data_IF_678648326215
#
_entry.id   IF_678648326215
#
_cell.length_a   1.000
_cell.length_b   1.000
_cell.length_c   1.000
_cell.angle_alpha   90.00
_cell.angle_beta   90.00
_cell.angle_gamma   90.00
#
_symmetry.space_group_name_H-M   'P 1'
#
loop_
_entity.id
_entity.type
_entity.pdbx_description
1 polymer ?
#
# COMPACT_ATOMS: atom_id res chain seq x y z
N UNK A 1 16.55 2.31 20.84
CA UNK A 1 15.39 2.11 21.73
C UNK A 1 14.00 2.12 20.69
N UNK A 2 13.24 1.63 21.31
CA UNK A 2 11.52 2.60 20.88
C UNK A 2 10.98 3.10 21.25
N UNK A 3 10.30 4.07 20.12
CA UNK A 3 9.21 5.54 21.06
C UNK A 3 8.58 4.66 21.37
N UNK A 4 8.01 5.32 22.71
CA UNK A 4 6.72 4.77 23.16
C UNK A 4 5.89 6.23 23.84
N UNK A 5 4.78 6.15 23.74
CA UNK A 5 4.10 7.22 24.67
C UNK A 5 4.26 8.82 23.86
N UNK A 6 4.60 8.83 23.02
CA UNK A 6 5.01 10.65 22.31
C UNK A 6 3.42 11.53 22.54
N UNK A 7 4.23 11.67 23.31
CA UNK A 7 3.37 12.94 23.63
C UNK A 7 3.21 14.40 22.63
N UNK A 8 2.19 15.36 21.95
CA UNK A 8 2.02 16.23 21.25
C UNK A 8 3.03 17.72 21.70
N UNK A 9 3.55 18.06 21.30
CA UNK A 9 4.49 19.44 21.66
C UNK A 9 3.74 20.11 22.49
N UNK A 10 4.24 20.60 23.59
CA UNK A 10 3.91 21.34 25.33
C UNK A 10 3.78 22.65 24.08
N UNK A 11 2.90 23.05 24.93
CA UNK A 11 2.91 25.22 24.53
C UNK A 11 4.32 25.81 24.68
N UNK A 12 5.18 24.72 25.46
CA UNK A 12 6.78 25.72 25.07
C UNK A 12 7.92 24.84 24.43
N UNK A 13 6.76 24.33 23.33
CA UNK A 13 7.25 23.29 22.00
C UNK A 13 8.32 21.96 22.66
N UNK A 14 8.03 21.59 24.06
CA UNK A 14 8.64 20.93 23.91
C UNK A 14 8.18 19.22 23.60
N UNK A 15 8.70 18.43 23.31
CA UNK A 15 8.33 16.37 23.39
C UNK A 15 8.76 15.97 24.10
N UNK A 16 7.72 15.28 24.77
CA UNK A 16 8.28 14.06 25.69
C UNK A 16 7.70 12.63 25.25
N UNK A 17 8.93 11.68 25.39
CA UNK A 17 8.29 10.39 25.46
C UNK A 17 9.22 9.32 26.06
N UNK A 18 8.96 8.15 25.99
CA UNK A 18 9.63 7.30 26.47
C UNK A 18 10.39 5.93 25.53
N UNK A 19 11.67 5.99 25.86
CA UNK A 19 11.99 4.74 25.17
C UNK A 19 12.29 3.55 25.96
N UNK A 20 11.84 2.88 25.02
CA UNK A 20 11.97 1.39 25.48
C UNK A 20 12.83 -0.07 24.72
N UNK A 21 13.52 -1.07 25.60
CA UNK A 21 14.63 -1.64 24.96
C UNK A 21 13.64 -2.93 25.73
N UNK A 22 12.87 -3.59 25.35
CA UNK A 22 13.34 -4.84 25.53
C UNK A 22 13.80 -5.66 25.75
N UNK A 23 14.69 -6.36 26.84
CA UNK A 23 15.54 -7.36 27.20
C UNK A 23 15.12 -8.63 27.78
N UNK A 24 15.68 -9.65 27.54
CA UNK A 24 16.00 -11.01 27.71
C UNK A 24 16.58 -11.13 29.07
N UNK A 25 16.54 -10.98 30.25
CA UNK A 25 17.15 -11.62 31.62
C UNK A 25 17.93 -12.73 30.98
N UNK A 26 19.58 -12.63 30.93
CA UNK A 26 20.07 -14.02 30.77
C UNK A 26 19.97 -15.01 32.04
N UNK A 27 19.82 -14.80 33.17
CA UNK A 27 19.75 -15.37 34.41
C UNK A 27 18.16 -16.29 34.73
N UNK A 28 17.40 -15.09 34.05
CA UNK A 28 16.11 -16.22 34.46
C UNK A 28 15.36 -16.33 33.27
N UNK A 29 15.76 -16.24 32.21
CA UNK A 29 15.05 -16.04 30.97
C UNK A 29 13.65 -15.45 31.31
N UNK A 30 13.28 -14.31 31.66
CA UNK A 30 11.75 -13.62 31.65
C UNK A 30 12.69 -12.74 30.71
N UNK A 31 11.10 -11.51 30.17
CA UNK A 31 11.56 -10.70 29.30
C UNK A 31 11.47 -9.75 30.22
N UNK A 32 12.43 -8.11 30.36
CA UNK A 32 12.38 -7.40 31.22
C UNK A 32 12.23 -6.33 30.28
N UNK A 33 11.02 -5.04 30.09
CA UNK A 33 11.19 -3.71 29.12
C UNK A 33 12.18 -2.77 30.51
N UNK A 34 13.35 -2.43 29.63
CA UNK A 34 14.08 -1.12 29.97
C UNK A 34 13.61 0.21 29.81
N UNK A 35 13.08 1.28 30.86
CA UNK A 35 12.35 2.25 30.12
C UNK A 35 13.19 3.73 30.56
N UNK A 36 13.47 4.65 29.72
CA UNK A 36 13.69 5.50 30.33
C UNK A 36 12.92 6.67 29.38
N UNK A 37 12.64 8.14 30.21
CA UNK A 37 11.80 9.10 30.08
C UNK A 37 12.68 10.11 29.29
N UNK A 38 12.91 10.51 27.86
CA UNK A 38 13.17 11.19 26.99
C UNK A 38 12.23 12.81 26.57
N UNK A 39 13.42 13.42 26.72
CA UNK A 39 12.45 15.24 26.94
C UNK A 39 13.60 15.28 25.83
N UNK A 40 12.68 16.17 24.32
CA UNK A 40 13.32 17.00 23.28
C UNK A 40 12.72 18.41 23.69
N UNK A 41 13.57 19.22 24.29
CA UNK A 41 13.46 20.99 24.15
C UNK A 41 13.46 21.43 22.59
N UNK A 42 12.65 22.34 22.81
CA UNK A 42 13.13 23.20 21.55
C UNK A 42 14.01 23.89 21.13
N UNK A 43 15.29 24.24 21.66
CA UNK A 43 15.98 24.40 21.11
C UNK A 43 16.75 23.33 20.39
N UNK A 44 16.61 22.09 20.90
CA UNK A 44 17.17 20.87 20.16
C UNK A 44 16.45 20.29 19.21
N UNK A 45 14.86 20.32 19.40
CA UNK A 45 14.45 19.89 18.40
C UNK A 45 14.73 20.86 17.19
N UNK A 46 14.71 21.91 16.56
CA UNK A 46 15.06 22.54 15.62
C UNK A 46 16.47 21.36 14.58
N UNK A 47 17.55 21.54 15.22
CA UNK A 47 18.60 20.84 15.09
C UNK A 47 18.48 18.82 15.07
N UNK A 48 17.50 18.65 15.62
CA UNK A 48 17.12 17.25 15.20
C UNK A 48 16.26 17.12 14.11
N UNK A 49 15.27 18.36 13.62
CA UNK A 49 14.27 18.51 12.93
C UNK A 49 15.00 18.78 11.52
N UNK A 50 15.77 19.57 11.89
CA UNK A 50 17.26 19.55 10.40
C UNK A 50 18.06 18.49 10.38
N UNK A 51 18.59 17.25 10.85
CA UNK A 51 19.14 16.51 11.21
C UNK A 51 18.24 15.36 10.16
N UNK A 52 16.80 15.36 10.49
CA UNK A 52 16.02 14.53 9.86
C UNK A 52 15.90 15.07 8.23
N UNK A 53 15.63 16.05 8.45
CA UNK A 53 15.26 16.84 6.90
C UNK A 53 16.62 16.60 5.98
N UNK A 54 18.06 16.28 6.54
CA UNK A 54 18.89 15.86 5.50
C UNK A 54 19.03 14.65 5.18
N UNK A 55 18.09 13.54 5.84
CA UNK A 55 18.34 12.29 5.63
C UNK A 55 17.35 11.91 4.95
N UNK A 56 16.79 13.28 3.95
CA UNK A 56 15.44 13.08 3.18
C UNK A 56 14.31 12.99 3.50
N UNK A 57 14.21 13.34 4.74
CA UNK A 57 12.56 13.41 6.14
C UNK A 57 11.90 11.76 5.48
N UNK A 58 13.47 10.86 5.65
CA UNK A 58 12.79 9.28 5.28
C UNK A 58 12.01 8.41 6.45
N UNK A 59 12.67 9.66 7.97
CA UNK A 59 12.67 8.95 9.23
C UNK A 59 11.89 10.29 10.13
N UNK A 60 11.01 9.51 10.57
CA UNK A 60 9.76 9.94 11.46
C UNK A 60 9.91 9.65 12.93
N UNK A 61 10.18 10.41 13.77
CA UNK A 61 9.83 9.99 15.55
C UNK A 61 8.71 9.90 15.75
N UNK A 62 7.86 8.48 15.78
CA UNK A 62 6.74 8.23 15.74
C UNK A 62 6.64 6.65 17.06
N UNK A 63 5.48 6.38 17.42
CA UNK A 63 5.59 5.40 18.45
C UNK A 63 6.32 4.12 17.55
N UNK A 64 6.58 3.28 18.25
CA UNK A 64 6.92 2.15 17.91
C UNK A 64 8.36 2.49 16.54
N UNK A 65 8.89 3.30 16.74
CA UNK A 65 9.66 3.55 15.91
C UNK A 65 11.02 3.34 16.60
N UNK A 66 12.00 2.29 16.33
CA UNK A 66 13.43 2.16 16.66
C UNK A 66 14.24 3.13 16.33
N UNK A 67 15.38 3.52 17.53
CA UNK A 67 15.94 4.82 17.32
C UNK A 67 17.15 4.98 18.00
N UNK A 68 18.07 5.42 17.56
CA UNK A 68 18.97 5.75 18.36
C UNK A 68 19.46 7.12 18.71
N UNK A 69 19.74 7.66 19.92
CA UNK A 69 19.30 8.84 20.24
C UNK A 69 20.73 8.98 20.87
N UNK A 70 21.40 10.27 20.83
CA UNK A 70 22.10 11.08 21.71
C UNK A 70 21.60 11.88 22.46
N UNK A 71 22.00 12.19 23.95
CA UNK A 71 21.42 12.78 25.01
C UNK A 71 22.39 12.83 26.11
N UNK A 72 22.34 13.70 26.85
CA UNK A 72 22.39 13.85 28.43
C UNK A 72 21.51 13.08 29.35
N UNK A 73 21.71 12.54 30.37
CA UNK A 73 21.64 11.99 31.84
C UNK A 73 21.01 13.01 32.67
N UNK A 74 19.60 13.81 33.19
CA UNK A 74 20.00 14.29 33.95
C UNK A 74 18.24 13.87 34.82
N UNK A 75 18.79 13.93 36.20
CA UNK A 75 17.42 14.14 37.29
C UNK A 75 16.56 15.44 36.97
N UNK A 76 15.26 15.19 36.84
CA UNK A 76 14.36 16.14 36.82
C UNK A 76 14.00 16.17 38.48
N UNK A 77 14.26 17.56 38.92
CA UNK A 77 14.35 18.19 40.19
C UNK A 77 12.86 17.81 40.58
N UNK A 78 11.07 17.76 40.02
CA UNK A 78 10.05 17.89 40.78
C UNK A 78 9.57 16.76 41.18
N UNK A 79 10.28 15.50 40.64
CA UNK A 79 9.48 14.24 40.84
C UNK A 79 11.02 13.01 40.84
N UNK A 80 12.30 13.64 41.09
CA UNK A 80 13.56 12.72 41.28
C UNK A 80 13.74 11.61 40.42
N UNK A 81 13.18 11.85 39.24
CA UNK A 81 13.03 10.99 38.01
C UNK A 81 14.49 11.18 37.05
N UNK A 82 14.80 9.79 37.01
CA UNK A 82 16.31 10.09 35.70
C UNK A 82 15.31 10.18 34.25
N UNK A 83 15.97 11.05 33.55
CA UNK A 83 15.42 11.36 32.28
C UNK A 83 16.86 11.43 31.50
N UNK A 84 16.03 11.47 30.13
CA UNK A 84 17.26 11.63 28.99
C UNK A 84 17.22 12.92 28.24
N UNK A 85 18.07 13.54 28.22
CA UNK A 85 17.60 15.07 27.14
C UNK A 85 18.50 14.69 26.37
N UNK A 86 17.53 14.90 25.37
CA UNK A 86 18.25 14.26 23.63
C UNK A 86 18.42 15.22 23.12
N UNK A 87 19.95 15.42 22.46
CA UNK A 87 20.28 16.29 21.79
C UNK A 87 20.52 15.93 20.23
N UNK A 88 20.47 14.64 20.06
CA UNK A 88 20.64 14.25 18.46
C UNK A 88 19.78 12.99 17.66
N UNK A 89 20.03 12.61 17.21
CA UNK A 89 19.25 11.33 16.41
C UNK A 89 20.53 10.47 15.43
N UNK A 90 20.15 9.66 15.38
CA UNK A 90 21.19 8.86 14.33
C UNK A 90 19.97 7.82 12.75
N UNK A 91 19.71 8.54 12.20
CA UNK A 91 18.50 8.08 11.33
C UNK A 91 19.36 7.09 10.14
N UNK A 92 20.17 6.80 10.61
CA UNK A 92 21.04 5.96 9.58
C UNK A 92 20.91 4.37 10.62
N UNK A 93 20.62 4.78 11.51
CA UNK A 93 21.02 3.58 12.26
C UNK A 93 18.78 3.13 12.17
N UNK A 94 18.14 4.36 12.64
CA UNK A 94 16.73 3.33 12.32
C UNK A 94 16.54 2.99 11.08
N UNK A 95 16.83 3.15 9.71
CA UNK A 95 16.74 3.00 8.45
C UNK A 95 17.50 2.29 7.98
N UNK A 96 18.41 1.31 8.72
CA UNK A 96 19.01 0.33 8.52
C UNK A 96 18.72 -0.98 9.57
N UNK A 97 17.96 -0.71 10.72
CA UNK A 97 16.88 -1.60 11.43
C UNK A 97 16.05 -2.28 10.91
N UNK A 98 15.17 -1.23 10.13
CA UNK A 98 13.60 -1.53 9.35
C UNK A 98 13.89 -2.30 8.18
N UNK A 99 15.41 -2.13 7.49
CA UNK A 99 15.74 -3.08 6.26
C UNK A 99 16.17 -4.49 6.60
N UNK A 100 17.44 -4.78 7.85
CA UNK A 100 16.92 -5.57 8.68
C UNK A 100 15.84 -6.41 8.63
N UNK A 101 14.97 -5.98 9.17
CA UNK A 101 13.82 -6.69 9.74
C UNK A 101 12.94 -6.92 8.68
N UNK A 102 12.81 -6.27 7.62
CA UNK A 102 12.29 -6.18 6.75
C UNK A 102 12.53 -7.57 5.48
N UNK A 103 13.65 -7.33 5.34
CA UNK A 103 14.64 -8.72 4.93
C UNK A 103 14.41 -9.68 5.39
N UNK A 104 14.50 -9.92 6.69
CA UNK A 104 14.19 -11.22 7.95
C UNK A 104 12.75 -11.47 7.25
N UNK A 105 11.80 -10.94 7.35
CA UNK A 105 10.10 -11.01 7.17
C UNK A 105 9.88 -11.82 5.48
N UNK A 106 10.52 -10.86 4.99
CA UNK A 106 10.70 -11.60 3.65
C UNK A 106 11.11 -12.96 2.73
N UNK A 107 12.21 -13.19 3.28
CA UNK A 107 12.73 -14.88 3.80
C UNK A 107 11.39 -15.48 4.51
N UNK A 108 11.47 -15.39 5.91
CA UNK A 108 10.21 -16.64 6.22
C UNK A 108 8.95 -16.29 4.96
N UNK A 109 8.19 -15.06 4.54
CA UNK A 109 7.14 -15.34 3.70
C UNK A 109 7.81 -16.12 2.49
N UNK A 110 9.13 -16.23 1.62
CA UNK A 110 9.36 -16.92 0.81
C UNK A 110 9.45 -18.68 1.29
N UNK A 111 10.16 -18.40 2.22
CA UNK A 111 10.02 -19.97 3.01
C UNK A 111 8.46 -20.44 2.82
N UNK A 112 7.80 -19.72 3.26
CA UNK A 112 6.06 -20.27 3.13
C UNK A 112 5.49 -20.04 2.18
N UNK A 113 5.99 -19.61 0.67
CA UNK A 113 5.37 -19.91 -0.50
C UNK A 113 3.76 -18.52 -0.34
N UNK A 114 4.33 -17.40 0.37
CA UNK A 114 3.24 -16.40 0.71
C UNK A 114 4.00 -15.77 -0.45
N UNK A 115 4.77 -15.46 -0.63
CA UNK A 115 5.68 -14.33 -2.18
C UNK A 115 4.65 -15.04 -3.33
N UNK A 116 4.00 -14.05 -3.98
CA UNK A 116 3.59 -14.78 -5.12
C UNK A 116 1.94 -15.25 -5.06
N UNK A 117 1.72 -15.68 -3.91
CA UNK A 117 0.86 -16.34 -3.84
C UNK A 117 -0.57 -15.76 -4.38
N UNK A 118 -0.47 -14.49 -4.16
CA UNK A 118 -1.85 -13.68 -4.45
C UNK A 118 -1.36 -13.17 -5.95
N UNK A 119 -0.35 -12.86 -6.48
CA UNK A 119 0.34 -12.64 -8.06
C UNK A 119 -0.45 -14.02 -8.68
N UNK A 120 -0.24 -15.29 -7.94
CA UNK A 120 -0.83 -16.47 -8.84
C UNK A 120 -2.73 -16.11 -9.33
N UNK A 121 -3.44 -15.30 -8.72
CA UNK A 121 -4.58 -15.08 -9.04
C UNK A 121 -4.64 -14.85 -9.92
N UNK A 122 -6.25 -14.90 -10.95
CA UNK A 122 -6.42 -15.22 -11.96
C UNK A 122 -7.11 -13.14 -12.24
N UNK A 123 -6.15 -12.17 -12.48
CA UNK A 123 -6.99 -10.55 -12.57
C UNK A 123 -8.42 -11.10 -13.85
N UNK A 124 -9.72 -10.62 -13.53
CA UNK A 124 -10.72 -10.72 -14.10
C UNK A 124 -10.08 -9.49 -15.58
N UNK A 125 -10.35 -10.04 -16.85
CA UNK A 125 -9.82 -9.48 -17.58
C UNK A 125 -10.68 -7.93 -17.99
N UNK A 126 -11.96 -7.79 -17.18
CA UNK A 126 -12.77 -6.38 -17.22
C UNK A 126 -13.05 -6.15 -15.70
N UNK A 127 -11.98 -5.65 -14.74
CA UNK A 127 -12.24 -5.61 -13.77
C UNK A 127 -12.67 -4.80 -13.25
N UNK A 128 -14.01 -4.27 -13.16
CA UNK A 128 -14.77 -3.14 -13.15
C UNK A 128 -15.82 -3.29 -11.88
N UNK A 129 -15.53 -4.36 -10.65
CA UNK A 129 -15.77 -4.22 -9.51
C UNK A 129 -14.36 -4.07 -8.64
N UNK A 130 -14.48 -2.63 -8.39
CA UNK A 130 -13.30 -2.70 -7.56
C UNK A 130 -13.40 -2.21 -6.26
N UNK A 131 -12.41 -2.63 -5.21
CA UNK A 131 -12.86 -2.80 -3.79
C UNK A 131 -11.45 -1.70 -3.37
N UNK A 132 -11.80 -0.62 -2.76
CA UNK A 132 -11.02 0.37 -2.57
C UNK A 132 -10.71 0.53 -1.19
N UNK A 133 -9.37 0.27 -0.71
CA UNK A 133 -8.94 0.16 0.59
C UNK A 133 -7.72 1.79 0.89
N UNK A 134 -8.59 2.64 1.64
CA UNK A 134 -7.81 4.04 1.56
C UNK A 134 -8.57 4.73 3.15
N UNK A 135 -7.24 5.57 3.25
CA UNK A 135 -8.22 6.77 4.40
C UNK A 135 -8.90 7.27 3.72
N UNK A 136 -10.07 7.65 4.45
CA UNK A 136 -11.47 8.46 3.56
C UNK A 136 -10.86 9.99 3.56
N UNK A 137 -11.24 10.72 2.49
CA UNK A 137 -10.64 11.97 2.58
C UNK A 137 -9.10 12.06 2.01
N UNK A 138 -8.45 11.40 1.91
CA UNK A 138 -6.86 11.78 1.45
C UNK A 138 -6.66 11.74 0.15
N UNK A 139 -6.20 12.38 -0.16
CA UNK A 139 -5.47 12.86 -1.79
C UNK A 139 -5.30 11.98 -2.65
N UNK A 140 -4.93 10.59 -1.65
CA UNK A 140 -4.45 9.48 -2.75
C UNK A 140 -6.17 8.92 -2.87
N UNK A 141 -6.92 9.02 -2.19
CA UNK A 141 -8.62 8.51 -2.87
C UNK A 141 -9.00 9.31 -3.22
N UNK A 142 -8.71 10.78 -3.61
CA UNK A 142 -9.31 11.74 -4.49
C UNK A 142 -8.74 11.53 -5.76
N UNK A 143 -7.21 11.45 -6.12
CA UNK A 143 -6.85 11.00 -7.35
C UNK A 143 -6.96 10.59 -7.55
N UNK A 144 -7.20 8.94 -7.30
CA UNK A 144 -7.52 7.35 -7.78
C UNK A 144 -9.31 7.37 -8.24
N UNK A 145 -10.00 8.02 -7.72
CA UNK A 145 -11.28 8.12 -7.44
C UNK A 145 -11.36 9.07 -8.68
N UNK A 146 -10.59 10.42 -8.97
CA UNK A 146 -11.14 11.22 -10.33
C UNK A 146 -10.57 10.79 -11.92
N UNK A 147 -9.11 9.77 -11.37
CA UNK A 147 -9.06 9.21 -12.68
C UNK A 147 -9.62 8.09 -13.03
N UNK A 148 -10.10 7.17 -11.93
CA UNK A 148 -11.42 6.34 -12.67
C UNK A 148 -12.71 7.46 -13.30
N UNK A 149 -13.12 8.05 -12.78
CA UNK A 149 -13.99 9.22 -13.23
C UNK A 149 -14.17 9.73 -14.62
N UNK A 150 -12.74 9.98 -14.67
CA UNK A 150 -12.53 11.01 -16.04
C UNK A 150 -12.08 9.60 -17.72
N UNK A 151 -12.08 8.54 -16.92
CA UNK A 151 -12.30 7.44 -17.81
C UNK A 151 -13.61 7.49 -18.40
N UNK A 152 -14.41 7.56 -17.79
CA UNK A 152 -15.66 7.50 -18.41
C UNK A 152 -16.10 5.76 -18.40
N UNK A 153 -15.37 5.05 -17.58
CA UNK A 153 -15.82 3.53 -17.97
C UNK A 153 -16.50 3.04 -16.41
N UNK A 154 -17.43 2.28 -16.45
CA UNK A 154 -18.20 1.94 -15.57
C UNK A 154 -18.05 1.43 -14.56
N UNK A 155 -16.93 1.73 -13.56
CA UNK A 155 -16.31 1.44 -12.61
C UNK A 155 -17.60 1.16 -11.40
N UNK A 156 -17.42 0.25 -10.70
CA UNK A 156 -17.97 0.41 -9.46
C UNK A 156 -16.88 0.16 -8.25
N UNK A 157 -17.47 1.10 -7.74
CA UNK A 157 -16.07 1.17 -6.45
C UNK A 157 -16.88 1.28 -4.76
N UNK A 158 -16.09 0.39 -4.35
CA UNK A 158 -16.51 -0.20 -3.04
C UNK A 158 -15.50 0.60 -1.76
N UNK A 159 -15.72 1.54 -1.50
CA UNK A 159 -14.77 2.43 0.09
C UNK A 159 -14.35 1.96 1.10
N UNK A 160 -13.59 1.22 1.28
CA UNK A 160 -13.16 0.81 3.12
C UNK A 160 -12.19 1.57 3.77
N UNK A 161 -12.90 2.55 4.63
CA UNK A 161 -12.30 3.35 5.65
C UNK A 161 -11.07 2.87 6.30
N UNK A 162 -9.92 2.87 6.44
CA UNK A 162 -9.07 2.57 7.38
C UNK A 162 -7.50 3.66 7.44
N UNK A 163 -7.02 3.21 8.60
CA UNK A 163 -5.74 4.17 8.98
C UNK A 163 -4.74 3.39 7.96
N UNK A 164 -3.99 3.88 7.04
CA UNK A 164 -2.67 3.91 6.01
C UNK A 164 -1.56 4.09 6.76
N UNK A 165 -1.23 4.60 8.65
CA UNK A 165 -0.16 5.21 9.28
C UNK A 165 -0.17 5.10 10.67
N UNK A 166 0.13 4.96 11.50
CA UNK A 166 0.33 5.35 12.91
C UNK A 166 0.57 3.41 13.68
N UNK A 167 0.44 3.28 14.62
CA UNK A 167 0.41 2.24 15.47
C UNK A 167 -0.49 1.29 15.22
N UNK A 168 -1.50 1.28 15.30
CA UNK A 168 -2.95 0.52 14.86
C UNK A 168 -3.28 0.40 13.32
N UNK A 169 -2.08 0.72 12.45
CA UNK A 169 -2.82 0.74 11.31
C UNK A 169 -2.60 -0.70 10.31
N UNK A 170 -1.39 -1.39 10.89
CA UNK A 170 -1.22 -3.10 10.28
C UNK A 170 -2.42 -4.18 10.52
N UNK A 171 -3.00 -3.87 12.04
CA UNK A 171 -4.34 -4.80 12.75
C UNK A 171 -5.48 -3.62 11.47
N UNK A 172 -5.75 -2.95 11.34
CA UNK A 172 -7.01 -2.41 10.46
C UNK A 172 -6.90 -2.53 8.95
N UNK A 173 -5.43 -2.63 8.94
CA UNK A 173 -4.93 -3.39 7.26
C UNK A 173 -5.59 -4.12 7.35
N UNK A 174 -5.12 -5.19 7.64
CA UNK A 174 -5.49 -7.07 8.00
C UNK A 174 -6.81 -6.88 8.11
N UNK A 175 -7.70 -6.20 8.87
CA UNK A 175 -9.04 -5.84 9.03
C UNK A 175 -9.57 -5.80 7.86
N UNK A 176 -9.36 -4.94 7.28
CA UNK A 176 -9.70 -3.98 5.62
C UNK A 176 -9.55 -4.91 4.61
N UNK A 177 -8.46 -5.97 4.94
CA UNK A 177 -8.33 -6.72 3.53
C UNK A 177 -8.80 -8.07 3.74
N UNK A 178 -9.15 -8.48 4.91
CA UNK A 178 -9.97 -9.80 5.42
C UNK A 178 -11.54 -9.51 4.85
N UNK A 179 -11.93 -8.44 5.35
CA UNK A 179 -13.16 -7.52 4.86
C UNK A 179 -13.53 -7.71 3.55
N UNK A 180 -12.60 -6.69 2.54
CA UNK A 180 -12.17 -7.03 1.22
C UNK A 180 -12.56 -8.08 0.38
N UNK A 181 -11.60 -9.44 0.86
CA UNK A 181 -11.49 -10.66 0.31
C UNK A 181 -12.89 -11.31 0.52
N UNK A 182 -13.98 -10.93 1.14
CA UNK A 182 -15.17 -11.47 1.65
C UNK A 182 -16.43 -10.65 0.99
N UNK A 183 -16.32 -9.90 0.01
CA UNK A 183 -16.88 -8.73 -0.72
C UNK A 183 -17.01 -9.43 -2.23
N UNK A 184 -17.93 -9.59 -2.79
CA UNK A 184 -17.47 -9.26 -4.44
C UNK A 184 -16.55 -8.45 -4.99
N UNK A 185 -15.59 -8.67 -5.72
CA UNK A 185 -14.61 -7.68 -6.31
C UNK A 185 -13.94 -8.08 -7.43
N UNK A 186 -13.56 -7.80 -8.41
CA UNK A 186 -12.74 -8.50 -9.70
C UNK A 186 -11.11 -7.83 -9.16
N UNK A 187 -10.96 -6.85 -8.19
CA UNK A 187 -9.86 -6.61 -7.75
C UNK A 187 -9.87 -5.85 -6.68
N UNK A 188 -8.71 -5.64 -5.54
CA UNK A 188 -8.96 -4.76 -4.59
C UNK A 188 -7.92 -4.25 -4.20
N UNK A 189 -7.61 -3.18 -3.60
CA UNK A 189 -6.53 -1.81 -4.55
C UNK A 189 -6.45 -1.34 -3.02
N UNK A 190 -5.48 -1.02 -2.96
CA UNK A 190 -4.51 -0.93 -1.78
C UNK A 190 -4.00 0.31 -1.81
N UNK A 191 -4.27 1.72 -1.65
CA UNK A 191 -3.37 2.95 -1.82
C UNK A 191 -3.62 3.86 -0.24
N UNK A 192 -2.04 4.29 -0.40
CA UNK A 192 -1.80 5.54 0.12
C UNK A 192 -1.00 6.83 -0.37
N UNK A 193 -1.44 7.83 0.15
CA UNK A 193 -0.87 9.26 -0.38
C UNK A 193 1.05 9.40 -0.11
N UNK A 194 1.53 10.04 -0.48
CA UNK A 194 2.81 10.88 -0.55
C UNK A 194 3.06 10.65 1.28
N UNK A 195 4.15 10.12 1.69
CA UNK A 195 4.36 10.54 3.10
C UNK A 195 6.17 10.00 3.33
N UNK A 196 6.34 10.04 4.60
CA UNK A 196 7.74 9.92 4.97
C UNK A 196 7.98 8.06 4.71
N UNK A 197 9.25 7.54 5.05
CA UNK A 197 9.76 6.26 4.80
C UNK A 197 9.18 5.38 5.90
N UNK A 198 8.85 5.90 7.13
CA UNK A 198 8.55 5.04 8.25
C UNK A 198 6.99 5.51 8.00
N UNK A 199 6.45 5.87 7.51
CA UNK A 199 5.41 6.10 7.27
C UNK A 199 4.66 4.64 6.55
N UNK A 200 5.46 4.00 5.91
CA UNK A 200 5.97 2.84 5.20
C UNK A 200 5.71 1.10 6.11
N UNK A 201 5.96 1.51 7.08
CA UNK A 201 5.85 0.42 8.56
C UNK A 201 5.14 -0.57 8.77
N UNK A 202 3.40 -0.03 8.19
CA UNK A 202 2.38 -0.15 8.41
C UNK A 202 2.51 -1.27 7.30
N UNK A 203 2.56 -1.06 5.94
CA UNK A 203 2.90 -2.34 4.93
C UNK A 203 3.67 -3.33 4.94
N UNK A 204 4.89 -2.94 5.86
CA UNK A 204 6.16 -3.93 6.28
C UNK A 204 5.72 -4.75 7.06
N UNK A 205 4.21 -4.75 7.70
CA UNK A 205 3.93 -5.38 8.83
C UNK A 205 4.19 -6.98 8.65
N UNK A 206 3.83 -8.51 8.80
CA UNK A 206 3.56 -9.19 8.74
C UNK A 206 2.26 -9.44 8.57
N UNK A 207 1.68 -9.43 9.06
CA UNK A 207 -0.13 -9.47 9.23
C UNK A 207 -0.78 -8.72 8.05
N UNK A 208 -0.48 -7.14 7.54
CA UNK A 208 -0.79 -6.94 6.33
C UNK A 208 -0.33 -7.87 5.23
N UNK A 209 1.11 -8.33 4.68
CA UNK A 209 1.57 -9.25 4.06
C UNK A 209 0.66 -10.53 4.11
N UNK A 210 0.41 -11.33 5.38
CA UNK A 210 -0.89 -12.57 5.24
C UNK A 210 -1.83 -12.40 4.83
N UNK A 211 -2.33 -10.93 5.12
CA UNK A 211 -3.78 -10.91 5.07
C UNK A 211 -4.03 -10.81 3.52
N UNK A 212 -3.02 -10.19 2.90
CA UNK A 212 -2.68 -9.99 1.14
C UNK A 212 -2.52 -10.93 0.83
N UNK A 213 -2.02 -12.09 0.68
CA UNK A 213 -1.55 -13.51 0.53
C UNK A 213 -3.06 -14.29 0.54
N UNK A 214 -3.71 -13.97 1.63
CA UNK A 214 -5.42 -14.90 2.03
C UNK A 214 -6.45 -14.62 1.12
N UNK A 215 -6.12 -13.03 0.64
CA UNK A 215 -7.06 -12.34 0.41
C UNK A 215 -7.53 -13.25 -0.68
N UNK A 216 -8.72 -13.42 -1.21
CA UNK A 216 -10.20 -14.20 -2.08
C UNK A 216 -9.89 -13.48 -3.55
N UNK A 217 -9.17 -11.91 -3.51
CA UNK A 217 -9.53 -11.28 -5.26
C UNK A 217 -7.69 -10.91 -5.43
N UNK A 218 -7.31 -10.58 -6.30
CA UNK A 218 -6.35 -9.74 -6.88
C UNK A 218 -5.81 -8.89 -6.27
N UNK A 219 -4.89 -8.34 -5.34
CA UNK A 219 -4.53 -7.14 -4.63
C UNK A 219 -3.97 -6.09 -5.41
N UNK A 220 -4.15 -5.09 -6.00
CA UNK A 220 -3.20 -4.31 -6.51
C UNK A 220 -2.83 -3.11 -5.26
N UNK A 221 -1.63 -2.54 -5.21
CA UNK A 221 -1.11 -1.83 -4.31
C UNK A 221 -0.57 -0.51 -5.16
N UNK A 222 -1.13 0.87 -4.58
CA UNK A 222 -0.56 2.16 -4.84
C UNK A 222 0.31 2.61 -3.38
N UNK A 223 0.88 2.21 -3.22
CA UNK A 223 1.65 2.17 -1.64
C UNK A 223 2.63 3.74 -1.77
N UNK A 224 3.32 3.31 -3.22
CA UNK A 224 4.56 4.49 -3.63
C UNK A 224 5.53 5.19 -3.11
N UNK A 225 6.88 4.98 -3.73
CA UNK A 225 8.16 5.56 -3.70
C UNK A 225 8.70 5.11 -4.64
N UNK A 226 8.88 5.83 -5.76
CA UNK A 226 10.50 5.23 -6.83
C UNK A 226 11.72 4.37 -6.12
N UNK A 227 11.76 4.16 -4.99
CA UNK A 227 13.26 4.01 -4.43
C UNK A 227 13.01 2.40 -3.73
N UNK A 228 11.97 2.67 -2.75
CA UNK A 228 11.22 1.36 -1.89
C UNK A 228 9.56 0.84 -1.73
N UNK A 229 10.06 -0.37 -2.77
CA UNK A 229 8.73 -1.37 -2.30
C UNK A 229 8.65 -1.85 -0.95
N UNK A 230 7.11 -2.00 -0.38
CA UNK A 230 7.40 -2.46 0.73
C UNK A 230 6.77 -4.02 0.81
N UNK A 231 7.06 -5.00 1.85
CA UNK A 231 6.76 -6.06 2.08
C UNK A 231 5.36 -6.46 0.96
N UNK A 232 3.89 -5.37 1.39
CA UNK A 232 3.18 -5.50 0.86
C UNK A 232 2.89 -5.74 -0.64
N UNK A 233 3.47 -4.57 -0.82
CA UNK A 233 3.88 -5.07 -2.92
C UNK A 233 4.57 -5.49 -3.42
N UNK A 234 5.53 -6.77 -2.35
CA UNK A 234 6.17 -8.31 -2.74
C UNK A 234 5.00 -9.46 -2.93
N UNK A 235 3.85 -9.10 -2.55
CA UNK A 235 3.28 -9.87 -1.82
C UNK A 235 1.97 -9.83 -2.93
N UNK A 236 1.82 -8.55 -3.16
CA UNK A 236 0.28 -8.20 -3.91
C UNK A 236 0.40 -9.42 -5.21
N UNK A 237 -0.51 -8.90 -5.85
CA UNK A 237 -0.79 -8.92 -7.44
C UNK A 237 -0.05 -8.66 -8.30
N UNK A 238 0.20 -7.20 -8.22
CA UNK A 238 0.25 -6.02 -9.09
C UNK A 238 1.06 -5.11 -7.73
N UNK A 239 2.26 -4.06 -7.99
CA UNK A 239 2.48 -3.12 -7.51
C UNK A 239 3.08 -2.05 -8.28
N UNK A 240 2.35 -0.68 -7.86
CA UNK A 240 2.22 0.43 -8.63
C UNK A 240 2.54 1.64 -7.69
N UNK A 241 3.57 2.85 -8.49
CA UNK A 241 4.26 3.66 -7.95
C UNK A 241 3.34 5.04 -6.96
N UNK A 242 2.46 5.02 -7.77
CA UNK A 242 1.60 5.82 -7.32
C UNK A 242 -0.11 5.40 -7.36
N UNK A 243 -1.05 5.83 -6.54
CA UNK A 243 -2.49 6.04 -6.55
C UNK A 243 -3.36 6.25 -7.97
N UNK A 244 -2.87 6.85 -8.92
CA UNK A 244 -3.14 7.53 -9.90
C UNK A 244 -2.73 5.92 -11.41
N UNK A 245 -1.53 5.92 -11.06
CA UNK A 245 -0.94 4.76 -11.83
C UNK A 245 -1.42 3.36 -11.61
N UNK A 246 -2.26 2.47 -10.05
CA UNK A 246 -3.36 2.03 -10.26
C UNK A 246 -4.18 2.12 -11.03
N UNK A 247 -5.10 3.71 -10.64
CA UNK A 247 -6.24 3.51 -11.86
C UNK A 247 -6.25 3.56 -13.20
N UNK A 248 -4.94 4.04 -13.32
CA UNK A 248 -4.21 3.83 -15.08
C UNK A 248 -4.14 2.40 -15.75
N UNK A 249 -3.41 1.31 -14.56
CA UNK A 249 -3.62 -0.04 -15.06
C UNK A 249 -5.09 -0.52 -15.00
N UNK A 250 -5.85 -0.12 -14.25
CA UNK A 250 -7.39 -0.70 -14.44
C UNK A 250 -8.02 -0.23 -15.46
N UNK A 251 -7.67 0.78 -15.89
CA UNK A 251 -8.35 1.85 -17.19
C UNK A 251 -7.53 1.08 -18.74
N UNK A 252 -6.73 1.04 -18.24
CA UNK A 252 -5.79 0.16 -19.54
C UNK A 252 -6.74 -1.43 -19.87
N UNK A 253 -6.85 -1.87 -18.58
CA UNK A 253 -7.46 -3.35 -18.67
C UNK A 253 -8.50 -3.53 -19.43
N UNK A 254 -9.63 -2.23 -18.80
CA UNK A 254 -11.20 -2.44 -19.08
C UNK A 254 -10.76 -1.88 -21.16
N UNK A 255 -10.08 -0.82 -21.12
CA UNK A 255 -10.27 0.16 -22.31
C UNK A 255 -9.38 -1.17 -23.75
N UNK A 256 -8.33 -2.45 -23.15
CA UNK A 256 -8.01 -2.96 -24.17
C UNK A 256 -8.86 -4.17 -24.19
N UNK A 257 -9.41 -4.42 -23.49
CA UNK A 257 -10.71 -5.52 -23.37
C UNK A 257 -12.04 -4.59 -24.62
N UNK A 258 -12.47 -3.65 -24.11
CA UNK A 258 -13.41 -3.06 -24.81
C UNK A 258 -13.33 -2.94 -26.21
N UNK A 259 -11.41 -2.34 -26.92
CA UNK A 259 -11.04 -2.19 -27.96
C UNK A 259 -11.31 -4.53 -28.69
N UNK A 260 -10.78 -5.04 -27.90
CA UNK A 260 -11.27 -6.82 -28.34
C UNK A 260 -12.31 -6.87 -29.02
N UNK A 261 -13.32 -5.92 -28.13
CA UNK A 261 -14.75 -6.60 -28.59
C UNK A 261 -14.95 -5.55 -29.44
N UNK A 262 -14.84 -5.05 -30.14
CA UNK A 262 -15.29 -3.68 -30.64
C UNK A 262 -14.40 -4.23 -32.20
N UNK A 263 -13.18 -5.00 -32.54
CA UNK A 263 -12.80 -5.15 -33.41
C UNK A 263 -13.32 -6.85 -33.69
N UNK A 264 -13.84 -7.41 -32.84
CA UNK A 264 -14.42 -8.67 -33.16
C UNK A 264 -15.82 -8.44 -33.67
N UNK A 265 -16.79 -7.83 -33.38
CA UNK A 265 -17.80 -7.20 -33.72
C UNK A 265 -17.47 -6.52 -35.13
N UNK A 266 -16.61 -5.77 -35.68
CA UNK A 266 -16.64 -5.02 -36.33
C UNK A 266 -16.07 -6.28 -37.91
N UNK A 267 -15.33 -7.31 -37.16
CA UNK A 267 -14.86 -8.52 -37.82
C UNK A 267 -16.15 -9.52 -38.30
N UNK A 268 -17.07 -9.25 -37.24
CA UNK A 268 -18.20 -10.61 -37.44
C UNK A 268 -19.44 -9.65 -38.40
N UNK A 269 -19.51 -8.26 -38.48
CA UNK A 269 -20.03 -7.66 -39.74
C UNK A 269 -19.68 -7.81 -40.67
N UNK A 270 -18.28 -7.80 -40.91
CA UNK A 270 -17.86 -8.11 -42.66
C UNK A 270 -17.67 -9.23 -43.10
N UNK A 271 -17.96 -9.62 -42.43
CA UNK A 271 -18.36 -12.23 -42.86
C UNK A 271 -19.63 -11.84 -43.10
N UNK A 272 -20.58 -11.51 -42.18
CA UNK A 272 -21.83 -11.66 -42.34
C UNK A 272 -22.13 -10.72 -44.02
N UNK A 273 -21.65 -9.46 -44.10
CA UNK A 273 -22.02 -8.67 -45.54
C UNK A 273 -21.36 -9.35 -46.37
N UNK A 274 -19.96 -10.24 -46.34
CA UNK A 274 -19.74 -10.92 -47.60
C UNK A 274 -20.68 -12.11 -47.84
N UNK A 275 -20.93 -12.63 -46.83
CA UNK A 275 -21.76 -13.50 -46.92
C UNK A 275 -23.08 -13.37 -47.60
N UNK A 276 -24.04 -12.46 -46.83
CA UNK A 276 -25.23 -11.95 -47.98
C UNK A 276 -24.75 -11.66 -49.03
N UNK A 277 -23.59 -10.83 -49.72
CA UNK A 277 -23.25 -10.45 -50.97
C UNK A 277 -22.95 -11.70 -51.68
N UNK A 278 -22.72 -12.91 -51.58
CA UNK A 278 -22.23 -14.00 -51.89
C UNK A 278 -23.64 -15.01 -52.11
N UNK A 279 -24.41 -14.69 -51.33
CA UNK A 279 -25.78 -15.50 -51.45
C UNK A 279 -26.63 -14.44 -52.47
N UNK A 280 -26.92 -13.06 -51.90
CA UNK A 280 -27.36 -12.36 -53.35
C UNK A 280 -26.90 -12.80 -55.04
N UNK A 281 -25.77 -12.81 -55.25
CA UNK A 281 -25.29 -13.37 -56.43
C UNK A 281 -25.55 -14.40 -56.75
N UNK A 282 -25.26 -15.07 -55.74
CA UNK A 282 -25.83 -16.72 -55.95
C UNK A 282 -27.16 -17.04 -56.63
N UNK A 283 -28.18 -16.31 -55.85
CA UNK A 283 -29.60 -16.25 -55.91
C UNK A 283 -29.84 -15.60 -57.26
N UNK A 284 -28.90 -14.48 -57.30
CA UNK A 284 -29.19 -13.44 -58.95
C UNK A 284 -28.91 -14.78 -60.00
N UNK A 285 -27.49 -15.57 -60.04
CA UNK A 285 -27.38 -16.76 -61.15
C UNK A 285 -28.42 -17.76 -61.41
N UNK A 286 -29.04 -18.34 -60.29
CA UNK A 286 -29.69 -19.26 -60.57
C UNK A 286 -31.30 -18.14 -61.04
N UNK A 287 -31.64 -16.86 -60.20
CA UNK A 287 -32.63 -16.69 -61.09
C UNK A 287 -32.52 -16.79 -62.55
N UNK A 288 -31.33 -16.11 -63.23
CA UNK A 288 -30.95 -16.05 -64.74
C UNK A 288 -31.03 -16.94 -65.56
N UNK A 289 -30.57 -17.92 -65.13
CA UNK A 289 -30.68 -19.09 -65.67
C UNK A 289 -31.76 -20.09 -65.86
N UNK A 290 -32.94 -19.91 -64.71
CA UNK A 290 -34.05 -20.56 -64.97
C UNK A 290 -34.81 -19.67 -65.91
N UNK A 291 -34.57 -18.45 -65.86
CA UNK A 291 -35.44 -17.27 -66.85
C UNK A 291 -35.09 -17.32 -68.23
N UNK A 292 -33.41 -18.20 -68.77
CA UNK A 292 -32.99 -18.64 -69.66
C UNK A 292 -33.24 -20.02 -70.38
N UNK A 293 -33.81 -20.44 -69.47
CA UNK A 293 -34.26 -21.85 -69.91
C UNK A 293 -35.75 -22.19 -69.53
N UNK A 294 -36.80 -21.21 -70.19
CA UNK A 294 -38.20 -21.08 -69.61
C UNK A 294 -38.11 -20.48 -71.01
#
# INVERSE_FOLDING_TARGET
GEIHNKGRPSAAGHTYFSLVEARTDPLTGRKQNATINVALFNKARDRVNRHLRRAHGQVRMDDGVRVRLRGTVAIYPASSTFQMVMVGIDPTFTLGSLAAERAALLGRLENEGLIGANAARPLNPLPLRVTLIASRGSAAEADFLHELELSRLGFQIRSIDTRVQGVDAPEELAAALSLAGSCPADAVVLIRGGGARTDLAAFDAEVVARAIAACGHPVLTGIGHEVDTSVADQVAHGAYKTPTAVAGALIEAVSARAHEVEECAARLARVADASLTDAERSFGERRTRLRDAA
#
